data_IF_913953749014
#
_entry.id   IF_913953749014
#
_cell.length_a   1.000
_cell.length_b   1.000
_cell.length_c   1.000
_cell.angle_alpha   90.00
_cell.angle_beta   90.00
_cell.angle_gamma   90.00
#
_symmetry.space_group_name_H-M   'P 1'
#
loop_
_entity.id
_entity.type
_entity.pdbx_description
1 polymer ?
#
# COMPACT_ATOMS: atom_id res chain seq x y z
N UNK A 1 21.15 -32.21 2.94
CA UNK A 1 21.04 -31.45 1.41
C UNK A 1 19.89 -31.32 1.21
N UNK A 2 18.83 -30.28 1.34
CA UNK A 2 17.58 -30.60 0.85
C UNK A 2 17.34 -29.05 0.37
N UNK A 3 16.34 -29.12 -1.10
CA UNK A 3 16.08 -28.51 -2.15
C UNK A 3 16.32 -26.85 -1.50
N UNK A 4 16.52 -25.97 -1.23
CA UNK A 4 16.45 -24.48 -1.11
C UNK A 4 14.85 -24.19 -2.24
N UNK A 5 13.55 -24.49 -1.34
CA UNK A 5 12.69 -23.89 -2.35
C UNK A 5 12.82 -22.50 -2.41
N UNK A 6 12.55 -22.15 -4.38
CA UNK A 6 13.00 -20.65 -4.84
C UNK A 6 11.92 -19.60 -4.20
N UNK A 7 12.60 -19.26 -3.03
CA UNK A 7 11.84 -17.90 -2.16
C UNK A 7 13.33 -17.16 -1.85
N UNK A 8 14.28 -17.82 -1.99
CA UNK A 8 15.46 -16.42 -1.54
C UNK A 8 16.09 -16.06 -2.81
N UNK A 9 15.90 -15.20 -3.35
CA UNK A 9 16.02 -13.93 -4.32
C UNK A 9 16.77 -13.13 -3.56
N UNK A 10 17.94 -12.09 -4.55
CA UNK A 10 18.11 -10.57 -4.05
C UNK A 10 17.47 -10.21 -3.27
N UNK A 11 16.98 -9.48 -1.86
CA UNK A 11 16.53 -8.50 -1.64
C UNK A 11 15.38 -8.80 -1.07
N UNK A 12 15.39 -9.84 -0.28
CA UNK A 12 14.62 -10.56 0.58
C UNK A 12 15.22 -10.55 2.17
N UNK A 13 14.58 -9.66 2.84
CA UNK A 13 14.87 -9.57 4.32
C UNK A 13 13.86 -10.75 4.79
N UNK A 14 14.89 -11.86 5.40
CA UNK A 14 15.24 -13.22 6.04
C UNK A 14 15.29 -13.06 8.00
N UNK A 15 14.35 -13.13 8.22
CA UNK A 15 14.92 -13.18 9.75
C UNK A 15 15.28 -14.80 10.21
N UNK A 16 16.30 -14.95 10.61
CA UNK A 16 17.17 -15.78 11.42
C UNK A 16 17.11 -16.16 12.43
N UNK A 17 16.34 -17.24 13.24
CA UNK A 17 16.88 -17.19 14.48
C UNK A 17 17.64 -18.60 14.97
N UNK A 18 19.00 -18.18 15.56
CA UNK A 18 20.01 -19.48 15.98
C UNK A 18 20.97 -18.71 17.26
N UNK A 19 22.01 -19.85 17.06
CA UNK A 19 23.07 -19.44 18.07
C UNK A 19 24.14 -18.61 17.59
N UNK A 20 24.57 -17.47 17.98
CA UNK A 20 25.97 -17.23 17.54
C UNK A 20 27.09 -18.14 18.10
N UNK A 21 27.47 -18.92 17.21
CA UNK A 21 28.96 -19.21 17.64
C UNK A 21 30.23 -18.67 17.80
N UNK A 22 31.68 -18.78 18.33
CA UNK A 22 33.20 -18.18 19.14
C UNK A 22 33.58 -17.33 17.35
N UNK A 23 33.06 -17.68 16.34
CA UNK A 23 33.72 -17.52 15.33
C UNK A 23 32.50 -15.97 14.59
N UNK A 24 31.52 -16.28 15.66
CA UNK A 24 30.63 -15.05 14.71
C UNK A 24 29.73 -15.72 13.56
N UNK A 25 29.51 -16.51 13.45
CA UNK A 25 28.86 -17.41 12.60
C UNK A 25 27.77 -17.31 13.08
N UNK A 26 26.56 -17.01 12.75
CA UNK A 26 24.68 -17.37 13.20
C UNK A 26 24.76 -18.75 13.09
N UNK A 27 24.57 -19.82 13.85
CA UNK A 27 24.05 -20.61 13.18
C UNK A 27 22.25 -20.79 13.47
N UNK A 28 22.00 -20.42 12.26
CA UNK A 28 20.14 -20.56 12.06
C UNK A 28 19.69 -21.89 12.12
N UNK A 29 18.79 -22.31 13.14
CA UNK A 29 17.92 -23.25 13.36
C UNK A 29 16.38 -23.27 12.35
N UNK A 30 15.96 -21.85 12.37
CA UNK A 30 15.19 -21.04 11.86
C UNK A 30 15.08 -20.18 11.07
N UNK A 31 14.52 -19.97 10.10
CA UNK A 31 14.42 -19.06 8.99
C UNK A 31 13.64 -18.82 8.10
N UNK A 32 12.89 -17.49 8.61
CA UNK A 32 11.93 -16.91 8.02
C UNK A 32 11.92 -16.05 7.08
N UNK A 33 11.65 -16.62 5.65
CA UNK A 33 11.60 -15.03 4.54
C UNK A 33 10.57 -14.50 4.87
N UNK A 34 10.51 -13.29 4.84
CA UNK A 34 9.30 -12.30 4.35
C UNK A 34 8.75 -11.89 3.09
N UNK A 35 7.90 -12.94 2.38
CA UNK A 35 7.90 -12.41 1.13
C UNK A 35 6.98 -11.26 1.22
N UNK A 36 7.04 -10.29 0.73
CA UNK A 36 6.45 -9.27 0.81
C UNK A 36 4.81 -9.30 -0.37
N UNK A 37 4.60 -10.31 -1.11
CA UNK A 37 3.98 -10.58 -1.62
C UNK A 37 2.59 -11.74 -1.15
N UNK A 38 2.70 -11.94 0.62
CA UNK A 38 1.95 -12.24 0.39
C UNK A 38 0.62 -11.38 1.62
N UNK A 39 0.28 -10.38 1.61
CA UNK A 39 -0.28 -9.48 2.20
C UNK A 39 -1.14 -8.35 0.96
N UNK A 40 -1.98 -9.27 0.59
CA UNK A 40 -2.57 -8.67 -0.33
C UNK A 40 -4.43 -8.43 0.28
N UNK A 41 -4.07 -8.13 1.49
CA UNK A 41 -5.41 -7.47 2.42
C UNK A 41 -4.65 -6.50 3.26
N UNK A 42 -5.24 -5.39 3.14
CA UNK A 42 -5.11 -4.12 4.05
C UNK A 42 -3.82 -3.87 5.06
N UNK A 43 -2.53 -4.96 5.52
CA UNK A 43 -1.91 -4.49 5.97
C UNK A 43 -0.66 -3.94 5.68
N UNK A 44 -0.78 -2.96 4.31
CA UNK A 44 0.17 -2.44 3.88
C UNK A 44 -0.21 -0.74 3.34
N UNK A 45 -1.72 -0.46 3.36
CA UNK A 45 -2.55 0.61 3.17
C UNK A 45 -1.89 1.84 4.55
N UNK A 46 -1.39 2.87 3.86
CA UNK A 46 -1.43 3.71 4.71
C UNK A 46 -2.71 5.05 4.67
N UNK A 47 -2.96 6.15 5.76
CA UNK A 47 -3.66 6.42 5.79
C UNK A 47 -3.19 8.05 4.98
N UNK A 48 -4.74 9.10 4.72
CA UNK A 48 -4.41 10.14 3.93
C UNK A 48 -3.29 11.05 5.16
N UNK A 49 -4.03 11.10 6.28
CA UNK A 49 -3.03 11.75 7.54
C UNK A 49 -1.11 11.45 7.23
N UNK A 50 -1.43 10.45 7.67
CA UNK A 50 0.48 9.79 7.33
C UNK A 50 0.78 9.89 5.94
N UNK A 51 -0.04 9.99 4.93
CA UNK A 51 0.60 10.41 3.95
C UNK A 51 0.93 11.61 3.53
N UNK A 52 0.29 12.85 3.86
CA UNK A 52 0.15 14.25 3.80
C UNK A 52 1.69 14.12 4.63
N UNK A 53 1.71 14.01 6.12
CA UNK A 53 2.89 13.86 7.14
C UNK A 53 4.09 13.15 6.35
N UNK A 54 4.15 12.66 5.64
CA UNK A 54 5.48 11.84 5.18
C UNK A 54 5.41 11.97 3.44
N UNK A 55 4.76 13.31 3.30
CA UNK A 55 4.69 13.33 1.46
C UNK A 55 6.15 13.54 0.66
N UNK A 56 6.58 14.72 1.26
CA UNK A 56 8.08 14.89 0.37
C UNK A 56 9.06 13.33 0.49
N UNK A 57 8.38 12.31 1.37
CA UNK A 57 9.18 10.86 1.36
C UNK A 57 8.46 9.68 0.13
N UNK A 58 7.53 10.05 0.19
CA UNK A 58 6.80 8.92 -0.27
C UNK A 58 6.39 9.65 -1.83
N UNK A 59 6.43 11.20 -2.15
CA UNK A 59 6.52 11.40 -3.83
C UNK A 59 7.51 9.93 -4.89
N UNK A 60 7.06 10.11 -5.75
CA UNK A 60 6.95 9.35 -7.05
C UNK A 60 7.43 7.39 -6.52
N UNK A 61 6.95 7.14 -4.74
CA UNK A 61 6.54 5.82 -4.70
C UNK A 61 5.47 5.48 -5.11
N UNK A 62 5.14 4.02 -4.91
CA UNK A 62 3.82 2.76 -5.32
C UNK A 62 3.50 2.81 -3.42
N UNK A 63 2.20 3.35 -3.37
CA UNK A 63 1.64 2.93 -2.16
C UNK A 63 0.20 2.81 -2.23
N UNK A 64 -0.30 1.89 -1.00
CA UNK A 64 -1.57 1.73 -0.67
C UNK A 64 -2.43 3.04 0.14
N UNK A 65 -2.92 3.48 -0.77
CA UNK A 65 -3.88 4.96 0.23
C UNK A 65 -5.19 3.87 0.91
N UNK A 66 -5.46 3.76 2.21
CA UNK A 66 -6.83 3.30 2.87
C UNK A 66 -7.51 4.44 3.26
N UNK A 67 -8.86 5.14 2.71
CA UNK A 67 -9.84 5.76 3.42
C UNK A 67 -11.30 5.48 2.76
N UNK A 68 -11.90 6.60 2.95
CA UNK A 68 -13.37 7.13 2.57
C UNK A 68 -13.35 8.55 1.70
N UNK A 69 -14.24 7.97 0.68
CA UNK A 69 -14.52 9.00 -0.26
C UNK A 69 -15.77 9.72 0.26
N UNK A 70 -14.92 10.77 0.01
CA UNK A 70 -15.83 12.45 0.21
C UNK A 70 -17.05 12.66 0.08
N UNK A 71 -17.89 12.77 0.33
CA UNK A 71 -19.24 13.19 -0.24
C UNK A 71 -19.04 14.01 -1.20
N UNK A 72 -19.78 14.32 -2.31
CA UNK A 72 -20.47 14.89 -3.79
C UNK A 72 -18.22 15.35 -3.78
N UNK A 73 -17.65 14.64 -3.65
CA UNK A 73 -16.37 14.85 -4.57
C UNK A 73 -16.23 14.12 -5.66
N UNK A 74 -17.36 12.84 -5.88
CA UNK A 74 -16.83 11.97 -6.87
C UNK A 74 -16.82 12.74 -8.44
N UNK A 75 -16.51 13.02 -9.24
CA UNK A 75 -16.76 13.63 -10.63
C UNK A 75 -16.72 12.35 -11.65
N UNK A 76 -16.78 12.22 -12.84
CA UNK A 76 -16.70 11.75 -14.41
C UNK A 76 -15.12 11.74 -14.26
N UNK A 77 -14.83 10.25 -15.28
CA UNK A 77 -13.53 10.08 -15.42
C UNK A 77 -13.20 11.05 -16.14
N UNK A 78 -11.71 11.22 -17.01
CA UNK A 78 -10.65 12.09 -17.57
C UNK A 78 -10.96 13.91 -17.35
N UNK A 79 -11.64 14.08 -15.84
CA UNK A 79 -11.58 15.62 -15.97
C UNK A 79 -10.67 15.30 -14.71
N UNK A 80 -9.89 15.21 -14.25
CA UNK A 80 -8.21 15.22 -13.89
C UNK A 80 -8.90 14.09 -12.27
N UNK A 81 -9.13 15.32 -11.43
CA UNK A 81 -9.01 14.29 -9.96
C UNK A 81 -10.16 13.62 -10.03
N UNK A 82 -10.44 12.56 -9.41
CA UNK A 82 -11.72 12.22 -9.73
C UNK A 82 -12.86 11.91 -8.29
N UNK A 83 -12.23 11.35 -6.94
CA UNK A 83 -12.66 11.93 -5.59
C UNK A 83 -11.44 12.55 -4.83
N UNK A 84 -12.03 12.50 -4.07
CA UNK A 84 -11.12 12.77 -2.41
C UNK A 84 -11.30 12.44 -1.55
N UNK A 85 -10.03 11.71 -0.90
CA UNK A 85 -10.39 10.54 -0.26
C UNK A 85 -9.70 10.98 1.42
N UNK A 86 -10.43 10.85 2.28
CA UNK A 86 -10.11 11.57 3.43
C UNK A 86 -10.13 9.79 4.53
N UNK A 87 -8.89 10.48 5.55
CA UNK A 87 -8.75 9.56 6.44
C UNK A 87 -7.67 10.02 7.47
N UNK A 88 -8.53 9.89 8.78
CA UNK A 88 -8.00 10.19 9.95
C UNK A 88 -8.08 11.81 10.02
N UNK A 89 -8.65 12.99 9.11
CA UNK A 89 -8.43 14.27 9.06
C UNK A 89 -7.44 14.91 7.95
N UNK A 90 -7.12 13.85 7.76
CA UNK A 90 -6.26 13.87 5.85
C UNK A 90 -7.19 14.21 5.04
N UNK A 91 -6.85 14.76 3.91
CA UNK A 91 -7.62 14.57 2.86
C UNK A 91 -6.67 14.93 1.45
N UNK A 92 -7.09 14.02 0.74
CA UNK A 92 -5.52 13.57 -0.59
C UNK A 92 -7.00 13.45 -1.97
N UNK A 93 -6.44 14.56 -2.63
CA UNK A 93 -7.07 14.38 -3.86
C UNK A 93 -6.74 13.35 -4.75
N UNK A 94 -7.42 11.98 -5.10
CA UNK A 94 -7.13 11.24 -5.86
C UNK A 94 -7.50 10.97 -7.37
N UNK A 95 -6.46 10.81 -8.39
CA UNK A 95 -6.52 10.93 -9.97
C UNK A 95 -7.52 9.60 -10.41
N UNK A 96 -8.18 9.35 -10.90
CA UNK A 96 -8.12 8.08 -11.30
C UNK A 96 -9.26 7.45 -12.70
N UNK A 97 -8.33 7.40 -13.89
CA UNK A 97 -8.87 7.09 -15.21
C UNK A 97 -9.82 6.19 -15.82
N UNK A 98 -9.35 5.05 -14.64
CA UNK A 98 -10.34 3.96 -15.07
C UNK A 98 -11.78 4.06 -14.58
N UNK A 99 -12.02 2.56 -14.82
CA UNK A 99 -14.07 2.39 -14.64
C UNK A 99 -13.25 2.48 -12.95
N UNK A 100 -14.69 2.84 -12.12
CA UNK A 100 -14.75 2.84 -10.80
C UNK A 100 -15.97 1.40 -10.82
N UNK A 101 -15.63 0.20 -9.65
CA UNK A 101 -17.20 -0.25 -9.14
C UNK A 101 -17.81 0.43 -8.60
N UNK A 102 -19.06 -0.41 -9.20
CA UNK A 102 -20.59 0.04 -9.00
C UNK A 102 -20.78 0.09 -7.19
N UNK A 103 -19.91 -0.94 -6.78
CA UNK A 103 -19.88 -0.55 -5.66
C UNK A 103 -19.49 0.62 -4.48
N UNK A 104 -18.69 1.32 -5.16
CA UNK A 104 -18.11 2.59 -5.18
C UNK A 104 -19.02 3.67 -4.81
N UNK A 105 -18.93 4.33 -4.24
CA UNK A 105 -20.66 5.93 -3.88
C UNK A 105 -19.38 6.64 -2.78
N UNK A 106 -20.11 7.70 -2.50
CA UNK A 106 -20.07 8.60 -1.24
C UNK A 106 -19.91 7.81 -0.08
N UNK A 107 -18.44 8.15 0.89
CA UNK A 107 -18.46 7.23 2.18
C UNK A 107 -18.46 6.04 1.91
N UNK A 108 -18.30 5.15 0.75
CA UNK A 108 -17.42 4.24 0.54
C UNK A 108 -15.96 3.89 1.37
N UNK A 109 -15.59 3.03 2.23
CA UNK A 109 -14.30 2.88 2.41
C UNK A 109 -13.84 1.68 1.47
N UNK A 110 -12.65 2.57 0.68
CA UNK A 110 -11.72 1.62 -0.18
C UNK A 110 -10.43 2.18 -0.13
N UNK A 111 -9.87 1.12 -0.89
CA UNK A 111 -8.21 1.18 -0.69
C UNK A 111 -7.62 1.50 -2.43
N UNK A 112 -7.04 2.63 -2.77
CA UNK A 112 -6.18 2.89 -3.73
C UNK A 112 -4.58 2.54 -3.96
N UNK A 113 -4.66 1.61 -5.32
CA UNK A 113 -3.20 1.75 -4.81
C UNK A 113 -3.13 2.82 -6.08
N UNK A 114 -1.59 2.96 -5.70
CA UNK A 114 -1.01 3.97 -6.63
C UNK A 114 0.24 4.72 -6.36
N UNK A 115 0.43 6.24 -6.93
CA UNK A 115 1.95 6.85 -7.06
C UNK A 115 1.40 8.01 -6.28
N UNK A 116 2.47 8.81 -5.08
CA UNK A 116 1.70 10.16 -4.70
C UNK A 116 2.60 10.89 -5.19
N UNK A 117 2.29 11.96 -5.79
CA UNK A 117 2.86 13.00 -6.95
C UNK A 117 3.48 14.18 -5.70
N UNK A 118 4.39 15.11 -6.83
CA UNK A 118 4.81 16.06 -5.82
C UNK A 118 3.80 17.25 -6.20
N UNK A 119 2.75 17.06 -7.16
CA UNK A 119 1.70 17.97 -7.23
C UNK A 119 0.55 17.95 -5.87
N UNK A 120 0.98 16.91 -5.17
CA UNK A 120 -0.33 16.70 -4.22
C UNK A 120 -1.47 16.54 -4.99
N UNK A 121 -0.92 15.45 -5.42
CA UNK A 121 -2.24 14.60 -6.01
C UNK A 121 -1.49 12.96 -6.02
N UNK A 122 -2.94 12.15 -5.57
CA UNK A 122 -2.30 10.79 -5.92
C UNK A 122 -3.00 10.25 -7.22
N UNK A 123 -2.29 9.55 -7.92
CA UNK A 123 -2.30 8.85 -9.29
C UNK A 123 -2.65 7.62 -9.27
N UNK A 124 -4.29 6.79 -9.06
CA UNK A 124 -4.45 5.79 -8.55
C UNK A 124 -4.26 4.77 -9.76
N UNK A 125 -3.47 3.82 -10.06
CA UNK A 125 -3.77 2.91 -10.66
C UNK A 125 -4.81 1.88 -10.70
N UNK A 126 -4.93 1.41 -9.63
CA UNK A 126 -5.94 0.32 -8.53
C UNK A 126 -6.98 1.08 -7.50
N UNK A 127 -8.14 0.37 -7.65
CA UNK A 127 -9.20 0.73 -6.59
C UNK A 127 -9.79 -0.53 -6.30
N UNK A 128 -9.57 -0.64 -5.22
CA UNK A 128 -10.48 -1.55 -4.43
C UNK A 128 -11.38 -1.88 -3.29
N UNK A 129 -12.21 -2.25 -3.13
CA UNK A 129 -13.08 -1.68 -1.52
C UNK A 129 -12.32 -3.01 -0.69
N UNK A 130 -12.77 -1.85 0.14
CA UNK A 130 -12.04 -2.45 1.82
C UNK A 130 -13.07 -3.65 2.17
N UNK A 131 -12.53 -4.63 1.99
CA UNK A 131 -14.01 -5.51 2.02
C UNK A 131 -13.73 -5.65 3.91
N UNK A 132 -14.25 -6.17 4.56
CA UNK A 132 -14.77 -5.99 5.96
C UNK A 132 -15.03 -7.34 6.16
N UNK A 133 -14.19 -8.47 6.29
CA UNK A 133 -14.48 -9.80 6.72
C UNK A 133 -14.74 -10.07 8.16
#
# INVERSE_FOLDING_TARGET
EGPVSATFGNGIVAICTGKLDDRGILRASEMVTKCPSKYESAEGSVTAEYLLENSDRLIGQELKLAGYIKTGTLVAAGQGERFIIYSQGGEVPVAYDGALPDEVKDESSIIVTGVWTDSGRFEATDIALKEVQ
#
